data_IF_573525412398
#
_entry.id   IF_573525412398
#
_cell.length_a   1.000
_cell.length_b   1.000
_cell.length_c   1.000
_cell.angle_alpha   90.00
_cell.angle_beta   90.00
_cell.angle_gamma   90.00
#
_symmetry.space_group_name_H-M   'P 1'
#
loop_
_entity.id
_entity.type
_entity.pdbx_description
1 polymer ?
#
# COMPACT_ATOMS: atom_id res chain seq x y z
N UNK A 1 -21.70 12.61 21.41
CA UNK A 1 -20.65 12.00 20.63
C UNK A 1 -21.10 12.44 18.90
N UNK A 2 -19.99 13.54 18.79
CA UNK A 2 -20.39 13.58 16.94
C UNK A 2 -19.75 12.09 16.33
N UNK A 3 -19.97 11.60 15.48
CA UNK A 3 -19.26 10.49 14.95
C UNK A 3 -18.07 10.59 14.06
N UNK A 4 -16.78 10.51 14.61
CA UNK A 4 -15.72 10.18 13.69
C UNK A 4 -15.65 10.28 12.15
N UNK A 5 -15.52 11.36 11.46
CA UNK A 5 -15.51 11.70 10.04
C UNK A 5 -13.98 11.24 9.78
N UNK A 6 -13.76 10.08 9.47
CA UNK A 6 -11.91 9.53 9.02
C UNK A 6 -12.12 9.72 7.88
N UNK A 7 -10.97 10.38 7.37
CA UNK A 7 -10.72 10.35 5.87
C UNK A 7 -10.94 9.40 5.00
N UNK A 8 -11.56 9.07 3.73
CA UNK A 8 -11.57 7.83 3.05
C UNK A 8 -10.50 7.14 2.73
N UNK A 9 -10.64 5.88 2.94
CA UNK A 9 -9.39 4.82 2.56
C UNK A 9 -9.00 5.37 0.36
N UNK A 10 -7.93 4.44 0.51
CA UNK A 10 -7.61 4.63 -1.04
C UNK A 10 -8.21 4.12 -2.04
N UNK A 11 -8.96 4.70 -3.11
CA UNK A 11 -9.57 3.93 -3.75
C UNK A 11 -8.71 2.97 -5.01
N UNK A 12 -9.13 1.84 -4.30
CA UNK A 12 -7.59 0.52 -4.85
C UNK A 12 -8.13 0.51 -6.38
N UNK A 13 -9.41 0.11 -6.95
CA UNK A 13 -9.75 -0.46 -8.07
C UNK A 13 -9.06 0.70 -9.55
N UNK A 14 -8.34 1.93 -9.24
CA UNK A 14 -7.69 2.95 -10.28
C UNK A 14 -6.47 1.61 -9.93
N UNK A 15 -5.85 1.26 -8.96
CA UNK A 15 -4.91 0.76 -8.78
C UNK A 15 -4.62 -0.49 -9.90
N UNK A 16 -5.67 -1.81 -9.70
CA UNK A 16 -5.88 -2.87 -10.72
C UNK A 16 -6.56 -2.09 -11.63
N UNK A 17 -6.79 -1.32 -12.45
CA UNK A 17 -6.74 -1.07 -13.99
C UNK A 17 -5.50 -0.86 -14.10
N UNK A 18 -4.94 0.40 -13.54
CA UNK A 18 -3.45 0.61 -14.19
C UNK A 18 -2.82 -0.85 -13.88
N UNK A 19 -2.14 -1.71 -13.23
CA UNK A 19 -2.24 -2.50 -12.96
C UNK A 19 -2.24 -3.77 -14.46
N UNK A 20 -3.65 -3.48 -14.94
CA UNK A 20 -4.22 -4.61 -15.69
C UNK A 20 -3.65 -3.98 -17.40
N UNK A 21 -3.53 -2.43 -17.58
CA UNK A 21 -3.58 -1.29 -18.36
C UNK A 21 -1.68 -2.17 -18.76
N UNK A 22 -0.50 -1.80 -17.88
CA UNK A 22 0.42 -2.47 -17.96
C UNK A 22 0.97 -3.96 -18.59
N UNK A 23 -0.11 -4.59 -17.33
CA UNK A 23 0.24 -6.56 -18.21
C UNK A 23 -0.19 -6.44 -19.47
N UNK A 24 -1.15 -5.68 -20.31
CA UNK A 24 -1.37 -5.63 -21.40
C UNK A 24 -0.89 -5.01 -22.33
N UNK A 25 -0.49 -4.02 -21.95
CA UNK A 25 0.73 -3.06 -22.68
C UNK A 25 2.23 -3.83 -22.80
N UNK A 26 2.99 -4.73 -21.73
CA UNK A 26 3.97 -5.51 -22.16
C UNK A 26 3.26 -6.83 -22.89
N UNK A 27 2.06 -7.55 -22.83
CA UNK A 27 2.10 -8.47 -23.32
C UNK A 27 2.13 -8.05 -24.98
N UNK A 28 1.43 -6.64 -25.44
CA UNK A 28 1.71 -5.97 -26.88
C UNK A 28 3.10 -5.88 -27.30
N UNK A 29 4.11 -5.54 -26.33
CA UNK A 29 5.32 -5.10 -26.31
C UNK A 29 5.63 -6.58 -26.78
N UNK A 30 5.52 -7.43 -25.53
CA UNK A 30 6.47 -8.42 -26.23
C UNK A 30 6.07 -9.19 -27.43
N UNK A 31 4.85 -9.00 -28.13
CA UNK A 31 4.42 -10.16 -29.11
C UNK A 31 5.10 -9.03 -30.63
N UNK A 32 5.48 -7.68 -30.39
CA UNK A 32 5.68 -6.90 -31.33
C UNK A 32 7.17 -7.69 -31.71
N UNK A 33 8.49 -7.84 -30.25
CA UNK A 33 9.14 -7.97 -30.24
C UNK A 33 9.79 -9.39 -30.85
N UNK A 34 8.84 -10.22 -30.95
CA UNK A 34 8.90 -11.66 -31.48
C UNK A 34 8.82 -11.59 -32.73
N UNK A 35 8.22 -10.92 -33.56
CA UNK A 35 8.54 -10.62 -34.94
C UNK A 35 9.60 -10.10 -35.73
N UNK A 36 10.48 -9.36 -35.04
CA UNK A 36 11.72 -8.46 -35.50
C UNK A 36 12.86 -9.00 -35.04
N UNK A 37 13.85 -9.40 -35.63
CA UNK A 37 15.53 -9.49 -35.00
C UNK A 37 15.95 -8.84 -33.54
N UNK A 38 16.35 -9.07 -32.76
CA UNK A 38 16.62 -8.24 -31.39
C UNK A 38 17.35 -6.88 -31.78
N UNK A 39 16.89 -6.10 -31.70
CA UNK A 39 17.39 -4.49 -31.77
C UNK A 39 19.05 -4.61 -30.80
N UNK A 40 20.28 -4.35 -31.53
CA UNK A 40 21.49 -4.46 -31.30
C UNK A 40 21.41 -3.42 -30.46
N UNK A 41 20.81 -2.36 -30.11
CA UNK A 41 20.62 -1.15 -29.25
C UNK A 41 19.69 -1.43 -27.66
N UNK A 42 20.00 -1.24 -26.88
CA UNK A 42 19.40 -1.13 -25.20
C UNK A 42 18.22 -0.67 -25.72
N UNK A 43 17.02 -1.56 -25.28
CA UNK A 43 15.47 -1.55 -25.60
C UNK A 43 15.46 -0.29 -24.94
N UNK A 44 14.90 0.95 -25.07
CA UNK A 44 14.24 1.67 -24.59
C UNK A 44 12.53 1.69 -24.50
N UNK A 45 12.40 1.60 -23.52
CA UNK A 45 10.71 1.08 -22.60
C UNK A 45 9.88 1.60 -23.78
N UNK A 46 8.72 1.21 -24.41
CA UNK A 46 8.08 2.21 -24.83
C UNK A 46 7.53 3.06 -24.47
N UNK A 47 7.40 4.57 -24.34
CA UNK A 47 7.14 5.69 -23.48
C UNK A 47 6.03 5.13 -22.93
N UNK A 48 4.74 4.82 -23.70
CA UNK A 48 3.62 4.42 -23.24
C UNK A 48 3.54 3.85 -22.15
N UNK A 49 4.55 2.19 -22.08
CA UNK A 49 4.32 1.61 -20.76
C UNK A 49 5.41 2.28 -19.62
N UNK A 50 6.29 3.17 -20.10
CA UNK A 50 6.83 4.20 -18.82
C UNK A 50 6.13 4.81 -18.12
N UNK A 51 5.46 5.48 -18.86
CA UNK A 51 4.10 6.65 -18.23
C UNK A 51 3.36 5.60 -17.13
N UNK A 52 2.44 4.13 -17.75
CA UNK A 52 1.95 3.66 -17.08
C UNK A 52 2.57 3.13 -15.80
N UNK A 53 3.88 2.71 -16.15
CA UNK A 53 4.11 2.24 -14.82
C UNK A 53 4.81 3.40 -13.89
N UNK A 54 5.19 4.11 -14.60
CA UNK A 54 5.18 5.73 -13.56
C UNK A 54 3.89 6.14 -12.66
N UNK A 55 2.94 6.06 -13.44
CA UNK A 55 1.85 6.63 -12.99
C UNK A 55 1.08 5.51 -12.14
N UNK A 56 1.08 4.02 -12.19
CA UNK A 56 1.01 3.49 -11.15
C UNK A 56 1.72 3.75 -9.58
N UNK A 57 3.51 4.05 -10.02
CA UNK A 57 4.15 3.90 -8.69
C UNK A 57 3.96 5.24 -7.90
N UNK A 58 3.18 6.45 -8.86
CA UNK A 58 2.72 7.54 -8.20
C UNK A 58 1.15 7.74 -7.07
N UNK A 59 0.73 6.57 -8.19
CA UNK A 59 -1.26 6.01 -7.05
C UNK A 59 -0.44 5.63 -6.32
N UNK A 60 0.17 4.25 -6.42
CA UNK A 60 0.47 3.99 -4.87
C UNK A 60 1.18 4.59 -3.98
N UNK A 61 2.07 5.76 -4.10
CA UNK A 61 2.60 6.60 -3.57
C UNK A 61 1.51 7.62 -2.53
N UNK A 62 0.62 7.66 -3.15
CA UNK A 62 -0.60 8.39 -3.04
C UNK A 62 -1.41 7.90 -1.83
N UNK A 63 -1.50 6.05 -2.33
CA UNK A 63 -2.26 4.84 -1.12
C UNK A 63 -1.63 4.81 -0.01
N UNK A 64 -0.28 4.90 -0.19
CA UNK A 64 0.41 4.78 0.94
C UNK A 64 0.10 6.48 2.05
N UNK A 65 0.29 7.19 1.04
CA UNK A 65 -0.07 8.59 2.24
C UNK A 65 -1.19 8.67 2.77
N UNK A 66 -2.12 8.23 2.13
CA UNK A 66 -3.79 8.23 2.16
C UNK A 66 -3.75 7.44 3.64
N UNK A 67 -3.15 5.86 3.70
CA UNK A 67 -3.28 4.75 4.73
C UNK A 67 -3.13 5.72 6.19
N UNK A 68 -1.34 6.52 5.78
CA UNK A 68 -0.91 7.43 7.31
C UNK A 68 -1.69 8.40 7.57
N UNK A 69 -2.53 8.74 6.87
CA UNK A 69 -3.38 10.02 6.94
C UNK A 69 -4.53 9.24 8.23
N UNK A 70 -5.04 8.51 7.16
CA UNK A 70 -6.34 7.76 8.42
C UNK A 70 -5.69 7.41 9.31
N UNK A 71 -4.76 6.72 9.19
CA UNK A 71 -4.19 6.15 10.78
C UNK A 71 -3.44 7.21 11.67
N UNK A 72 -3.20 8.74 11.36
CA UNK A 72 -3.02 9.75 12.26
C UNK A 72 -3.71 10.23 12.90
N UNK A 73 -5.04 10.29 12.32
CA UNK A 73 -6.58 10.93 12.72
C UNK A 73 -6.89 10.10 13.81
N UNK A 74 -6.87 8.88 14.32
CA UNK A 74 -7.56 7.75 14.88
C UNK A 74 -6.87 7.89 16.71
N UNK A 75 -8.05 8.56 17.24
CA UNK A 75 -8.40 8.68 18.63
C UNK A 75 -7.71 8.21 19.37
N UNK A 76 -6.86 7.97 20.21
CA UNK A 76 -6.10 6.76 21.32
C UNK A 76 -4.92 6.23 20.73
N UNK A 77 -4.56 6.20 19.12
CA UNK A 77 -3.88 5.89 18.77
C UNK A 77 -2.25 6.89 18.52
N UNK A 78 -1.39 6.61 18.88
CA UNK A 78 -0.36 7.66 18.15
C UNK A 78 0.64 6.80 17.46
N UNK A 79 0.23 7.25 16.14
CA UNK A 79 1.06 6.86 14.98
C UNK A 79 2.29 7.41 14.63
N UNK A 80 3.49 6.06 14.79
CA UNK A 80 4.70 6.92 14.93
C UNK A 80 5.09 8.11 13.96
N UNK A 81 4.67 7.95 12.45
CA UNK A 81 5.19 8.38 11.14
C UNK A 81 4.15 9.01 10.32
N UNK A 82 4.76 10.52 10.04
CA UNK A 82 4.02 11.21 9.50
C UNK A 82 3.84 10.61 8.21
N UNK A 83 2.22 11.33 7.21
CA UNK A 83 2.27 10.92 6.04
C UNK A 83 3.35 10.98 5.41
N UNK A 84 3.82 12.20 5.29
CA UNK A 84 4.57 12.68 4.42
C UNK A 84 6.48 12.44 4.54
N UNK A 85 6.49 11.91 5.36
CA UNK A 85 7.77 11.08 5.93
C UNK A 85 7.77 9.80 5.59
N UNK A 86 6.09 8.77 5.54
CA UNK A 86 5.87 7.42 4.55
C UNK A 86 6.03 7.62 3.63
N UNK A 87 5.55 8.71 2.63
CA UNK A 87 5.97 8.56 0.79
C UNK A 87 7.64 9.33 0.88
N UNK A 88 8.26 9.92 2.15
CA UNK A 88 9.15 10.01 1.56
C UNK A 88 10.65 8.73 1.83
N UNK A 89 10.54 8.48 2.71
CA UNK A 89 11.00 6.94 2.52
C UNK A 89 11.22 5.94 1.43
N UNK A 90 10.23 6.37 0.28
CA UNK A 90 10.18 5.82 -0.68
C UNK A 90 11.55 6.37 -1.79
N UNK A 91 12.14 7.34 -1.28
CA UNK A 91 12.92 8.27 -2.64
C UNK A 91 14.18 7.53 -1.86
N UNK A 92 14.62 6.84 -0.64
CA UNK A 92 15.80 6.28 -0.05
C UNK A 92 16.21 5.28 -0.30
N UNK A 93 16.92 5.20 -1.43
CA UNK A 93 17.51 3.70 -2.02
C UNK A 93 17.45 2.39 -0.96
N UNK A 94 18.11 2.29 -0.46
CA UNK A 94 18.11 1.16 0.81
C UNK A 94 17.25 1.00 1.20
N UNK A 95 17.08 2.11 2.43
CA UNK A 95 15.85 2.68 3.08
C UNK A 95 14.43 1.95 2.73
N UNK A 96 14.12 2.33 1.35
CA UNK A 96 13.21 1.69 0.86
C UNK A 96 12.72 0.28 0.95
N UNK A 97 13.32 -0.29 0.60
CA UNK A 97 13.57 -1.73 0.91
C UNK A 97 13.11 -2.43 2.08
N UNK A 98 13.48 -1.54 3.62
CA UNK A 98 12.96 -1.74 4.77
C UNK A 98 11.99 -1.34 4.69
N UNK A 99 11.40 -0.28 4.50
CA UNK A 99 10.22 0.58 4.26
C UNK A 99 9.34 0.40 3.76
N UNK A 100 9.18 -0.63 3.07
CA UNK A 100 8.28 -1.22 2.26
C UNK A 100 7.42 -2.81 2.83
N UNK A 101 8.48 -3.34 3.51
CA UNK A 101 8.55 -3.99 4.67
C UNK A 101 7.97 -3.80 5.73
N UNK A 102 8.43 -2.48 6.27
CA UNK A 102 7.84 -1.98 7.77
C UNK A 102 6.63 -1.10 8.27
N UNK A 103 6.13 -0.51 7.20
CA UNK A 103 4.81 0.26 7.07
C UNK A 103 3.77 -0.61 7.19
N UNK A 104 4.09 -1.41 6.63
CA UNK A 104 2.31 -2.69 6.70
C UNK A 104 2.24 -3.13 8.15
N UNK A 105 3.27 -3.56 8.50
CA UNK A 105 3.17 -4.55 9.67
C UNK A 105 3.06 -3.24 11.09
N UNK A 106 3.01 -1.61 10.77
CA UNK A 106 2.48 -1.13 12.27
C UNK A 106 0.96 -0.66 11.67
N UNK A 107 0.47 -0.86 10.27
CA UNK A 107 -0.77 -0.94 9.71
C UNK A 107 -1.44 -2.15 10.45
N UNK A 108 -0.66 -3.46 10.86
CA UNK A 108 -1.45 -4.57 11.20
C UNK A 108 -1.26 -4.48 12.86
N UNK A 109 -0.26 -3.80 13.42
CA UNK A 109 -0.50 -3.72 14.78
C UNK A 109 -1.90 -2.66 15.61
N UNK A 110 -1.86 -1.75 14.43
CA UNK A 110 -3.08 -0.48 14.31
C UNK A 110 -4.18 -1.78 14.81
N UNK A 111 -4.54 -2.29 13.57
CA UNK A 111 -5.28 -3.86 13.60
C UNK A 111 -5.84 -4.31 14.64
N UNK A 112 -4.36 -4.92 14.96
CA UNK A 112 -4.64 -5.87 15.97
C UNK A 112 -4.80 -5.26 17.65
N UNK A 113 -4.12 -3.84 17.85
CA UNK A 113 -4.12 -3.34 18.62
C UNK A 113 -6.15 -2.90 19.41
N UNK A 114 -6.50 -2.77 17.78
CA UNK A 114 -8.02 -1.94 18.02
C UNK A 114 -8.74 -3.91 18.19
N UNK A 115 -8.56 -4.74 17.41
CA UNK A 115 -9.29 -5.66 17.82
C UNK A 115 -8.83 -6.55 19.23
N UNK A 116 -7.94 -6.06 19.64
CA UNK A 116 -7.54 -6.45 21.30
C UNK A 116 -7.33 -8.18 20.91
N UNK A 117 -6.59 -8.75 19.85
CA UNK A 117 -6.36 -9.67 19.78
C UNK A 117 -5.46 -9.73 17.88
N UNK A 118 -4.50 -10.85 17.78
CA UNK A 118 -4.30 -11.25 16.55
C UNK A 118 -4.56 -11.02 15.14
N UNK A 119 -5.41 -10.51 14.89
CA UNK A 119 -6.17 -10.59 13.75
C UNK A 119 -5.32 -10.90 12.51
N UNK A 120 -4.24 -10.21 12.26
CA UNK A 120 -3.09 -9.79 11.51
C UNK A 120 -1.77 -10.04 12.11
N UNK A 121 -1.32 -11.07 10.95
CA UNK A 121 0.31 -11.28 11.60
C UNK A 121 1.35 -9.89 11.04
N UNK A 122 1.79 -9.07 11.55
CA UNK A 122 2.71 -8.05 11.29
C UNK A 122 3.37 -8.48 10.15
N UNK A 123 4.09 -9.54 10.25
CA UNK A 123 5.03 -9.91 9.22
C UNK A 123 5.05 -9.90 8.12
N UNK A 124 3.75 -11.28 7.98
CA UNK A 124 3.84 -11.94 6.72
C UNK A 124 2.73 -10.65 5.98
N UNK A 125 1.91 -9.67 6.88
CA UNK A 125 1.55 -8.42 6.16
C UNK A 125 2.71 -7.36 4.98
N UNK A 126 3.71 -7.26 6.03
CA UNK A 126 5.22 -7.06 5.40
C UNK A 126 5.65 -7.89 4.24
N UNK A 127 6.20 -8.92 4.40
CA UNK A 127 6.32 -10.11 3.53
C UNK A 127 5.12 -10.17 2.28
N UNK A 128 4.28 -9.71 2.27
CA UNK A 128 3.16 -9.85 1.07
C UNK A 128 3.79 -8.55 0.12
N UNK A 129 3.77 -7.46 1.15
CA UNK A 129 3.68 -6.40 0.18
C UNK A 129 5.22 -6.19 -0.02
N UNK A 130 6.07 -6.52 0.47
CA UNK A 130 7.56 -6.60 0.25
C UNK A 130 7.61 -7.43 -1.04
N UNK A 131 7.05 -8.68 -0.78
CA UNK A 131 6.97 -9.61 -2.21
C UNK A 131 6.56 -9.13 -3.61
N UNK A 132 5.41 -8.36 -3.45
CA UNK A 132 4.85 -7.54 -4.28
C UNK A 132 5.78 -7.07 -4.98
N UNK A 133 6.34 -5.78 -4.17
CA UNK A 133 7.44 -4.76 -4.54
C UNK A 133 9.10 -5.24 -5.54
N UNK A 134 9.29 -6.67 -5.06
CA UNK A 134 9.86 -7.31 -5.20
C UNK A 134 9.77 -7.73 -6.95
N UNK A 135 8.19 -8.04 -6.94
CA UNK A 135 8.04 -8.59 -8.15
C UNK A 135 8.12 -7.36 -8.90
N UNK A 136 7.28 -6.39 -8.74
CA UNK A 136 7.06 -5.34 -9.37
C UNK A 136 8.61 -4.85 -10.40
N UNK A 137 9.40 -4.89 -9.33
CA UNK A 137 10.93 -4.08 -9.71
C UNK A 137 11.96 -5.00 -10.49
N UNK A 138 11.31 -6.26 -9.94
CA UNK A 138 12.90 -7.54 -10.70
C UNK A 138 12.39 -8.61 -11.66
N UNK A 139 11.25 -8.60 -11.83
CA UNK A 139 10.61 -9.45 -12.75
C UNK A 139 9.13 -9.08 -13.43
N UNK A 140 8.36 -8.51 -13.26
CA UNK A 140 7.50 -8.11 -13.89
C UNK A 140 6.28 -7.14 -12.72
N UNK A 141 6.74 -5.27 -14.01
CA UNK A 141 5.88 -4.46 -13.39
C UNK A 141 4.59 -4.55 -13.23
N UNK A 142 3.53 -4.83 -14.60
CA UNK A 142 2.43 -4.71 -14.53
C UNK A 142 1.70 -5.58 -13.10
N UNK A 143 1.93 -7.31 -13.16
CA UNK A 143 1.81 -8.35 -12.19
C UNK A 143 2.28 -7.76 -10.79
N UNK A 144 3.55 -7.33 -10.76
CA UNK A 144 3.73 -6.84 -9.15
C UNK A 144 2.69 -5.35 -8.84
N UNK A 145 2.47 -4.62 -9.88
CA UNK A 145 1.35 -3.60 -9.32
C UNK A 145 0.48 -4.25 -8.76
N UNK A 146 -0.21 -5.72 -9.78
CA UNK A 146 -1.70 -6.16 -8.95
C UNK A 146 -1.45 -6.64 -8.08
N UNK A 147 -0.50 -7.65 -7.91
CA UNK A 147 -0.38 -7.88 -6.11
C UNK A 147 -0.14 -6.98 -5.19
N UNK A 148 0.85 -5.42 -5.43
CA UNK A 148 0.71 -4.37 -4.05
C UNK A 148 -0.90 -4.07 -3.99
N UNK A 149 -1.57 -3.78 -4.81
CA UNK A 149 -2.96 -4.13 -4.87
C UNK A 149 -4.31 -4.99 -4.53
N UNK A 150 -3.91 -5.89 -4.60
CA UNK A 150 -4.69 -7.08 -3.62
C UNK A 150 -3.83 -6.94 -2.21
N UNK A 151 -2.54 -6.54 -1.83
CA UNK A 151 -1.99 -6.51 -0.28
C UNK A 151 -2.96 -5.28 -0.14
N UNK A 152 -2.61 -4.43 -0.99
CA UNK A 152 -3.76 -2.97 -0.23
C UNK A 152 -5.16 -3.24 0.23
N UNK A 153 -5.36 -4.19 -0.75
CA UNK A 153 -7.32 -4.71 -0.77
C UNK A 153 -7.13 -5.24 0.77
N UNK A 154 -6.42 -6.45 1.07
CA UNK A 154 -6.70 -6.86 2.46
C UNK A 154 -6.23 -6.02 3.42
N UNK A 155 -5.47 -5.10 3.45
CA UNK A 155 -4.98 -4.10 4.56
C UNK A 155 -6.41 -3.28 4.94
N UNK A 156 -6.81 -2.63 3.56
CA UNK A 156 -7.72 -1.99 3.33
C UNK A 156 -9.30 -2.30 4.29
N UNK A 157 -9.65 -3.66 4.09
CA UNK A 157 -10.59 -4.66 4.40
C UNK A 157 -10.22 -4.99 5.75
N UNK A 158 -9.34 -5.40 6.13
CA UNK A 158 -9.02 -5.18 8.04
C UNK A 158 -9.16 -3.76 8.70
N UNK A 159 -8.60 -2.80 7.65
CA UNK A 159 -9.21 -1.47 8.61
C UNK A 159 -10.14 -0.77 8.45
N UNK A 160 -11.43 -1.13 7.58
CA UNK A 160 -12.78 -1.08 7.59
C UNK A 160 -13.37 -1.85 8.95
N UNK A 161 -13.02 -3.10 9.01
CA UNK A 161 -13.18 -3.39 9.96
C UNK A 161 -13.14 -3.12 11.16
N UNK A 162 -11.64 -3.03 11.32
CA UNK A 162 -11.34 -2.20 13.13
C UNK A 162 -12.16 -0.63 13.03
N UNK A 163 -12.19 -0.37 12.35
CA UNK A 163 -13.14 1.73 12.29
C UNK A 163 -14.55 1.26 12.45
N UNK A 164 -15.22 0.01 12.22
CA UNK A 164 -16.49 -0.31 12.29
C UNK A 164 -16.61 -0.62 14.02
N UNK A 165 -15.49 -0.77 14.50
CA UNK A 165 -15.84 -1.41 16.09
C UNK A 165 -16.07 -0.28 16.56
N UNK A 166 -16.82 -0.14 17.93
CA UNK A 166 -17.11 0.86 18.63
C UNK A 166 -15.73 1.33 19.62
N UNK A 167 -15.56 2.96 19.24
CA UNK A 167 -14.96 3.75 20.29
C UNK A 167 -14.64 2.76 21.65
N UNK A 168 -12.83 2.92 21.81
CA UNK A 168 -12.39 1.95 23.30
C UNK A 168 -12.78 2.47 24.42
N UNK A 169 -13.10 1.90 25.39
CA UNK A 169 -13.54 2.90 26.21
C UNK A 169 -11.66 3.31 26.77
N UNK A 170 -11.72 4.26 27.96
CA UNK A 170 -10.76 4.78 27.97
C UNK A 170 -9.65 4.04 29.05
N UNK A 171 -8.66 3.62 28.93
CA UNK A 171 -7.68 2.80 29.62
C UNK A 171 -7.45 3.05 30.84
N UNK A 172 -8.24 4.19 30.94
CA UNK A 172 -8.28 4.43 33.03
C UNK A 172 -9.78 5.33 32.95
N UNK A 173 -10.89 4.39 33.00
CA UNK A 173 -11.87 5.01 33.46
C UNK A 173 -11.76 6.76 34.59
N UNK A 174 -12.56 7.44 34.27
CA UNK A 174 -12.16 8.65 35.45
C UNK A 174 -12.73 7.55 36.73
N UNK A 175 -12.42 8.17 38.19
CA UNK A 175 -12.88 7.36 39.29
C UNK A 175 -14.57 8.39 39.33
N UNK A 176 -15.53 6.77 39.52
CA UNK A 176 -16.76 7.46 39.90
C UNK A 176 -17.29 8.44 40.48
N UNK A 177 -17.77 9.58 40.16
CA UNK A 177 -17.45 11.12 40.68
C UNK A 177 -18.82 10.51 42.09
N UNK A 178 -18.21 10.52 43.62
CA UNK A 178 -19.28 10.24 44.12
C UNK A 178 -20.48 11.98 44.43
#
# INVERSE_FOLDING_TARGET
MQPLTLPPLPQLWVGYLLGLATVVAELIEGSNHASDPPPTDFPIPNLYLFLLMFVGAVYWLVCVYRYHVVMGHIPGWKHPISPARAVGFHFIPIYNLYWVFKWPQEIARFVNWRFAQPVMKPQMVGLMVFAAFVMRFLFDPGLGLILLFLAASYVSGCLRRAFALPPMPPKNPPPPTE
#
